data_IF_669775363531
#
_entry.id   IF_669775363531
#
_cell.length_a   1.000
_cell.length_b   1.000
_cell.length_c   1.000
_cell.angle_alpha   90.00
_cell.angle_beta   90.00
_cell.angle_gamma   90.00
#
_symmetry.space_group_name_H-M   'P 1'
#
loop_
_entity.id
_entity.type
_entity.pdbx_description
1 polymer ?
#
# COMPACT_ATOMS: atom_id res chain seq x y z
N UNK A 1 -1.71 13.80 8.78
CA UNK A 1 -1.79 13.34 9.83
C UNK A 1 -0.76 12.23 10.05
N UNK A 2 0.73 12.77 9.87
CA UNK A 2 1.69 11.92 10.18
C UNK A 2 1.47 10.88 12.16
N UNK A 3 0.97 10.28 12.14
CA UNK A 3 1.07 9.74 13.55
C UNK A 3 2.13 9.32 13.95
N UNK A 4 3.07 9.57 14.98
CA UNK A 4 4.36 8.86 15.47
C UNK A 4 4.41 7.55 14.95
N UNK A 5 5.42 7.41 14.63
CA UNK A 5 5.94 5.93 13.71
C UNK A 5 6.23 5.05 14.89
N UNK A 6 5.61 3.79 14.77
CA UNK A 6 5.70 3.11 15.94
C UNK A 6 6.97 2.01 15.63
N UNK A 7 7.14 1.81 14.67
CA UNK A 7 8.88 0.85 13.90
C UNK A 7 9.71 1.80 13.92
N UNK A 8 10.59 1.31 14.31
CA UNK A 8 12.16 2.33 13.86
C UNK A 8 12.45 2.30 12.70
N UNK A 9 13.37 2.15 11.89
CA UNK A 9 14.07 2.24 10.30
C UNK A 9 14.08 0.76 10.66
N UNK A 10 15.08 0.60 11.55
CA UNK A 10 15.60 -1.19 11.55
C UNK A 10 14.09 -2.46 11.36
N UNK A 11 13.36 -1.69 12.55
CA UNK A 11 12.12 -2.90 12.42
C UNK A 11 11.79 -2.65 11.32
N UNK A 12 11.57 -1.34 10.33
CA UNK A 12 10.85 -1.36 8.83
C UNK A 12 11.67 -2.43 8.07
N UNK A 13 12.94 -2.21 7.82
CA UNK A 13 14.15 -3.36 7.13
C UNK A 13 13.74 -4.33 7.31
N UNK A 14 13.74 -4.99 8.78
CA UNK A 14 13.17 -6.69 8.86
C UNK A 14 12.07 -6.61 8.73
N UNK A 15 10.83 -6.19 9.00
CA UNK A 15 9.16 -6.64 8.10
C UNK A 15 9.64 -6.70 6.83
N UNK A 16 10.38 -5.52 6.11
CA UNK A 16 10.35 -5.84 4.49
C UNK A 16 11.04 -7.17 4.68
N UNK A 17 12.07 -7.57 4.62
CA UNK A 17 12.97 -8.86 4.41
C UNK A 17 12.02 -9.85 5.20
N UNK A 18 11.14 -9.74 6.17
CA UNK A 18 10.67 -10.82 6.27
C UNK A 18 9.20 -11.29 5.58
N UNK A 19 8.58 -9.85 4.33
CA UNK A 19 8.06 -10.12 3.71
C UNK A 19 8.31 -10.46 2.19
N UNK A 20 9.81 -10.03 1.94
CA UNK A 20 10.00 -11.03 1.11
C UNK A 20 10.64 -12.58 1.04
N UNK A 21 10.90 -13.21 2.38
CA UNK A 21 10.90 -13.99 2.42
C UNK A 21 9.53 -15.08 2.70
N UNK A 22 8.11 -14.43 2.03
CA UNK A 22 7.16 -15.25 2.18
C UNK A 22 6.10 -15.21 3.55
N UNK A 23 6.51 -14.20 4.57
CA UNK A 23 5.71 -13.85 5.70
C UNK A 23 4.48 -13.54 5.56
N UNK A 24 3.41 -13.46 6.27
CA UNK A 24 2.05 -13.20 6.20
C UNK A 24 2.56 -11.94 7.12
N UNK A 25 1.56 -10.80 6.54
CA UNK A 25 1.46 -9.86 7.51
C UNK A 25 0.77 -10.22 9.41
N UNK A 26 0.50 -10.93 9.08
CA UNK A 26 0.15 -11.52 10.60
C UNK A 26 0.82 -12.31 11.37
N UNK A 27 2.01 -12.78 10.51
CA UNK A 27 3.42 -13.42 11.05
C UNK A 27 4.21 -12.27 11.53
N UNK A 28 4.29 -11.43 10.64
CA UNK A 28 5.21 -10.17 10.47
C UNK A 28 4.86 -8.84 11.96
N UNK A 29 2.99 -9.17 12.33
CA UNK A 29 3.01 -8.08 13.45
C UNK A 29 2.64 -9.26 14.51
N UNK A 30 3.12 -10.32 14.67
CA UNK A 30 2.93 -11.16 16.03
C UNK A 30 4.68 -11.71 15.98
N UNK A 31 5.64 -11.81 15.20
CA UNK A 31 6.94 -11.25 14.94
C UNK A 31 7.03 -9.96 16.21
N UNK A 32 6.93 -9.04 16.08
CA UNK A 32 6.83 -7.57 16.58
C UNK A 32 6.35 -7.74 18.02
N UNK A 33 4.88 -8.43 17.87
CA UNK A 33 4.38 -8.41 19.74
C UNK A 33 4.74 -9.01 20.33
N UNK A 34 5.92 -10.18 20.11
CA UNK A 34 6.27 -10.93 20.89
C UNK A 34 7.64 -10.65 21.78
N UNK A 35 8.02 -9.29 20.97
CA UNK A 35 9.02 -8.35 21.47
C UNK A 35 8.52 -7.06 22.17
N UNK A 36 7.52 -6.67 22.15
CA UNK A 36 6.42 -5.66 22.77
C UNK A 36 6.38 -4.45 22.19
N UNK A 37 6.77 -4.89 20.77
CA UNK A 37 6.53 -3.74 19.81
C UNK A 37 4.61 -4.02 19.20
N UNK A 38 3.84 -3.01 19.69
CA UNK A 38 2.47 -3.09 19.75
C UNK A 38 2.18 -2.74 18.20
N UNK A 39 2.13 -3.25 16.84
CA UNK A 39 1.73 -3.01 16.08
C UNK A 39 0.66 -3.72 15.46
N UNK A 40 -0.13 -2.96 14.72
CA UNK A 40 -0.86 -4.09 14.14
C UNK A 40 -1.10 -4.38 12.70
N UNK A 41 -1.56 -5.39 12.19
CA UNK A 41 -1.69 -5.77 10.67
C UNK A 41 -1.58 -4.59 9.97
N UNK A 42 -2.40 -3.91 10.10
CA UNK A 42 -2.39 -2.60 8.80
C UNK A 42 -1.37 -1.73 8.74
N UNK A 43 -1.23 -1.80 9.99
CA UNK A 43 0.14 -0.80 10.08
C UNK A 43 1.46 -1.64 9.20
N UNK A 44 1.85 -2.93 9.35
CA UNK A 44 2.71 -3.31 8.65
C UNK A 44 2.41 -4.06 7.37
N UNK A 45 0.99 -3.93 6.98
CA UNK A 45 0.47 -3.48 5.05
C UNK A 45 1.31 -2.34 4.75
N UNK A 46 0.92 -1.25 5.60
CA UNK A 46 1.12 -0.19 4.89
C UNK A 46 2.20 0.25 4.97
N UNK A 47 3.61 -0.35 5.85
CA UNK A 47 5.11 -0.39 5.76
C UNK A 47 5.57 -0.83 4.59
N UNK A 48 5.24 -2.93 4.66
CA UNK A 48 5.15 -3.31 3.30
C UNK A 48 4.91 -2.66 2.01
N UNK A 49 4.36 -2.12 2.07
CA UNK A 49 3.26 -1.38 0.50
C UNK A 49 3.63 -0.13 0.35
N UNK A 50 4.29 0.48 1.42
CA UNK A 50 5.25 2.45 0.89
C UNK A 50 6.87 1.75 0.90
N UNK A 51 7.27 1.00 0.82
CA UNK A 51 8.51 0.42 1.35
C UNK A 51 8.83 -0.56 -0.76
N UNK A 52 7.34 -0.83 -1.10
CA UNK A 52 7.69 -1.94 -2.39
C UNK A 52 8.34 -3.18 -1.88
N UNK A 53 8.19 -3.89 -0.11
CA UNK A 53 8.11 -5.19 0.01
C UNK A 53 6.80 -5.89 -0.01
N UNK A 54 7.19 -7.07 -1.49
CA UNK A 54 5.44 -7.72 -1.53
C UNK A 54 6.37 -9.82 -1.15
N UNK A 55 5.13 -9.96 -1.61
CA UNK A 55 5.23 -11.60 -1.42
C UNK A 55 6.00 -11.93 -2.44
N UNK A 56 6.89 -13.59 -2.33
CA UNK A 56 7.61 -14.27 -3.41
C UNK A 56 6.24 -14.54 -4.18
N UNK A 57 6.30 -14.90 -5.90
CA UNK A 57 5.52 -15.06 -6.70
C UNK A 57 4.76 -16.09 -6.57
N UNK A 58 5.15 -16.97 -6.04
CA UNK A 58 4.30 -18.33 -5.70
C UNK A 58 3.75 -18.09 -4.95
N UNK A 59 3.69 -17.33 -3.67
CA UNK A 59 3.06 -17.39 -2.59
C UNK A 59 2.04 -15.87 -2.52
N UNK A 60 1.79 -15.46 -3.77
CA UNK A 60 0.88 -14.27 -4.00
C UNK A 60 -0.35 -14.99 -4.57
N UNK A 61 -1.56 -14.09 -3.65
CA UNK A 61 -2.75 -14.59 -4.35
C UNK A 61 -3.68 -13.87 -5.08
N UNK A 62 -3.98 -14.70 -6.08
CA UNK A 62 -5.45 -13.52 -6.85
C UNK A 62 -5.93 -12.53 -6.32
N UNK A 63 -5.63 -11.28 -6.71
CA UNK A 63 -6.25 -10.17 -6.46
C UNK A 63 -7.77 -10.19 -6.48
N UNK A 64 -8.75 -10.44 -6.15
CA UNK A 64 -10.35 -10.12 -7.09
C UNK A 64 -10.29 -8.76 -6.97
N UNK A 65 -10.62 -8.20 -8.28
CA UNK A 65 -10.86 -6.64 -8.58
C UNK A 65 -11.99 -6.26 -8.29
N UNK A 66 -11.83 -5.54 -7.12
CA UNK A 66 -13.34 -4.74 -6.89
C UNK A 66 -13.70 -3.75 -8.36
N UNK A 67 -14.92 -3.61 -8.84
CA UNK A 67 -15.23 -3.01 -9.63
C UNK A 67 -14.74 -1.36 -9.52
N UNK A 68 -14.19 -0.64 -10.66
CA UNK A 68 -14.02 0.38 -10.49
C UNK A 68 -14.93 1.74 -10.20
N UNK A 69 -14.45 2.35 -9.44
CA UNK A 69 -15.76 3.69 -9.22
C UNK A 69 -16.60 2.97 -8.44
N UNK A 70 -16.37 1.48 -7.74
CA UNK A 70 -17.85 1.54 -6.62
C UNK A 70 -17.43 2.18 -5.30
N UNK A 71 -18.74 2.04 -4.61
CA UNK A 71 -18.67 2.40 -3.27
C UNK A 71 -18.91 1.48 -2.77
N UNK A 72 -18.58 1.31 -1.34
CA UNK A 72 -18.48 0.89 -0.33
C UNK A 72 -18.30 0.86 0.82
N UNK A 73 -19.44 0.41 1.94
CA UNK A 73 -18.89 0.78 3.45
C UNK A 73 -18.61 -0.62 3.74
N UNK A 74 -17.60 -0.04 5.01
CA UNK A 74 -16.92 -1.26 5.76
C UNK A 74 -16.88 -0.40 7.40
N UNK A 75 -16.94 -1.04 8.31
CA UNK A 75 -16.89 -1.06 9.39
C UNK A 75 -16.77 0.40 9.92
N UNK A 76 -18.00 1.12 8.54
CA UNK A 76 -18.74 2.53 9.20
C UNK A 76 -17.62 3.35 8.35
N UNK A 77 -16.62 3.17 7.41
CA UNK A 77 -15.66 4.03 6.48
C UNK A 77 -16.68 3.59 5.23
N UNK A 78 -16.66 4.50 4.18
CA UNK A 78 -17.13 4.74 3.00
C UNK A 78 -15.90 4.80 2.23
N UNK A 79 -15.76 3.56 1.23
CA UNK A 79 -14.60 3.97 0.10
C UNK A 79 -15.20 3.79 -1.36
N UNK A 80 -14.51 4.42 -1.82
CA UNK A 80 -14.98 4.78 -3.25
C UNK A 80 -13.35 3.64 -4.10
N UNK A 81 -13.95 2.59 -4.85
CA UNK A 81 -12.41 2.39 -5.64
C UNK A 81 -11.63 3.81 -6.23
N UNK A 82 -10.71 3.51 -7.24
CA UNK A 82 -10.48 4.36 -8.33
C UNK A 82 -10.63 3.34 -9.31
N UNK A 83 -10.99 4.65 -10.45
CA UNK A 83 -11.01 4.15 -11.75
C UNK A 83 -9.72 4.17 -12.70
N UNK A 84 -9.73 3.58 -13.81
CA UNK A 84 -8.80 4.00 -14.55
C UNK A 84 -8.16 5.07 -14.79
N UNK A 85 -9.33 5.96 -15.54
CA UNK A 85 -9.43 7.66 -15.90
C UNK A 85 -8.19 8.32 -14.75
N UNK A 86 -9.22 8.31 -13.20
CA UNK A 86 -8.62 8.42 -11.66
C UNK A 86 -7.33 8.11 -11.60
N UNK A 87 -6.78 6.58 -12.19
CA UNK A 87 -5.32 6.25 -12.24
C UNK A 87 -4.23 6.99 -13.17
N UNK A 88 -5.11 6.95 -14.42
CA UNK A 88 -3.85 7.66 -15.01
C UNK A 88 -3.89 9.02 -15.31
N UNK A 89 -4.78 9.99 -14.90
CA UNK A 89 -4.73 11.35 -14.11
C UNK A 89 -3.52 11.55 -12.63
N UNK A 90 -3.71 10.73 -12.03
CA UNK A 90 -3.46 10.17 -10.90
C UNK A 90 -1.67 10.17 -11.24
N UNK A 91 -1.43 9.18 -12.09
CA UNK A 91 0.30 8.86 -12.66
C UNK A 91 0.80 10.12 -13.78
N UNK A 92 0.08 10.84 -14.35
CA UNK A 92 0.14 11.97 -15.21
C UNK A 92 0.39 13.22 -14.29
N UNK A 93 0.24 13.23 -13.10
CA UNK A 93 -0.08 14.43 -12.29
C UNK A 93 1.37 13.94 -11.21
N UNK A 94 1.58 12.79 -10.89
CA UNK A 94 2.80 12.35 -10.51
C UNK A 94 4.19 12.97 -11.32
N UNK A 95 4.03 12.21 -12.55
CA UNK A 95 5.32 12.57 -13.55
C UNK A 95 5.23 14.07 -13.48
N UNK A 96 4.61 15.31 -13.28
CA UNK A 96 4.84 16.26 -13.76
C UNK A 96 5.76 16.72 -12.31
N UNK A 97 5.82 16.18 -11.23
CA UNK A 97 5.96 16.22 -10.24
C UNK A 97 5.09 17.09 -9.03
N UNK A 98 3.90 16.34 -9.04
CA UNK A 98 2.58 17.32 -8.93
C UNK A 98 2.84 16.85 -7.46
N UNK A 99 2.12 17.70 -6.22
CA UNK A 99 2.08 17.46 -4.66
C UNK A 99 0.72 16.54 -4.48
N UNK A 100 1.28 15.24 -3.50
CA UNK A 100 -0.25 14.54 -3.20
C UNK A 100 -0.95 14.88 -3.12
N UNK A 101 -1.34 16.44 -2.17
CA UNK A 101 -2.05 17.39 -1.94
C UNK A 101 -2.80 17.88 -3.00
N UNK A 102 -2.15 17.93 -4.09
CA UNK A 102 -2.80 18.76 -5.22
C UNK A 102 -3.62 17.44 -5.96
N UNK A 103 -2.39 16.50 -6.33
CA UNK A 103 -3.71 15.67 -6.88
C UNK A 103 -5.08 14.92 -5.88
N UNK A 104 -4.70 15.17 -4.86
CA UNK A 104 -5.25 14.49 -3.76
C UNK A 104 -7.01 15.52 -3.94
N UNK A 105 -6.90 17.20 -4.24
CA UNK A 105 -7.72 17.90 -4.44
C UNK A 105 -8.23 17.66 -5.80
N UNK A 106 -7.42 17.23 -6.92
CA UNK A 106 -8.08 17.88 -8.34
C UNK A 106 -8.48 16.12 -8.51
N UNK A 107 -8.93 15.35 -7.89
CA UNK A 107 -9.32 13.79 -7.68
C UNK A 107 -10.34 13.66 -6.94
N UNK A 108 -11.05 14.69 -5.95
CA UNK A 108 -11.87 15.16 -4.89
C UNK A 108 -11.32 13.46 -4.16
N UNK A 109 -10.32 13.11 -3.80
CA UNK A 109 -9.90 12.14 -2.66
C UNK A 109 -9.06 12.55 -1.56
N UNK A 110 -8.81 11.87 -1.01
CA UNK A 110 -7.98 11.50 0.58
C UNK A 110 -6.77 11.65 0.14
N UNK A 111 -5.81 12.77 0.51
CA UNK A 111 -4.39 12.56 0.24
C UNK A 111 -3.86 11.23 0.91
N UNK A 112 -4.02 10.31 1.50
CA UNK A 112 -3.78 9.05 2.07
C UNK A 112 -4.48 8.48 1.17
N UNK A 113 -5.37 7.94 0.56
CA UNK A 113 -6.11 7.73 -0.13
C UNK A 113 -4.87 7.25 -1.95
N UNK A 114 -4.47 8.98 -2.33
CA UNK A 114 -3.76 9.18 -3.38
C UNK A 114 -2.82 8.03 -2.95
N UNK A 115 -1.84 8.54 -1.61
CA UNK A 115 -0.37 7.90 -1.03
C UNK A 115 -0.46 6.48 -1.50
N UNK A 116 -1.87 6.06 -0.60
CA UNK A 116 -1.72 4.15 -0.83
C UNK A 116 -2.07 3.93 -2.31
N UNK A 117 -2.42 4.90 -3.18
CA UNK A 117 -2.58 4.27 -4.66
C UNK A 117 -1.45 4.37 -5.66
N UNK A 118 -0.78 5.46 -5.44
CA UNK A 118 0.66 5.65 -6.26
C UNK A 118 1.49 4.15 -5.60
N UNK A 119 1.78 3.68 -4.22
CA UNK A 119 2.30 2.80 -3.99
C UNK A 119 1.51 1.73 -4.71
N UNK A 120 0.38 1.27 -5.06
CA UNK A 120 -0.04 0.18 -5.28
C UNK A 120 0.21 -0.13 -6.75
N UNK A 121 0.07 1.17 -7.83
CA UNK A 121 0.46 1.02 -8.77
C UNK A 121 1.83 0.60 -9.13
N UNK A 122 2.79 1.35 -8.13
CA UNK A 122 3.93 1.12 -8.20
C UNK A 122 4.19 -0.34 -8.68
N UNK A 123 3.95 -0.69 -7.12
CA UNK A 123 3.79 -2.64 -6.90
C UNK A 123 3.46 -3.21 -8.38
N UNK A 124 2.35 -3.33 -8.33
CA UNK A 124 1.63 -3.24 -9.77
C UNK A 124 2.55 -3.36 -11.25
N UNK A 125 3.51 -1.90 -11.46
CA UNK A 125 4.37 -1.99 -12.41
C UNK A 125 5.18 -2.77 -12.42
N UNK A 126 6.00 -2.84 -10.75
CA UNK A 126 7.29 -3.89 -10.58
C UNK A 126 7.26 -4.95 -10.97
N UNK A 127 5.91 -5.64 -10.70
CA UNK A 127 5.65 -7.05 -10.58
C UNK A 127 5.08 -7.12 -12.32
N UNK A 128 4.89 -6.43 -13.26
CA UNK A 128 4.73 -6.81 -14.30
C UNK A 128 6.28 -6.39 -15.22
N UNK A 129 7.41 -5.63 -14.49
CA UNK A 129 8.87 -5.55 -14.98
C UNK A 129 9.31 -7.22 -14.71
N UNK A 130 9.22 -7.77 -13.43
CA UNK A 130 9.65 -9.18 -13.37
C UNK A 130 9.22 -9.97 -13.96
N UNK A 131 7.62 -9.98 -14.20
CA UNK A 131 7.53 -10.90 -15.68
C UNK A 131 7.78 -11.23 -16.79
N UNK A 132 8.60 -9.41 -17.11
CA UNK A 132 8.87 -9.56 -18.41
C UNK A 132 10.60 -9.43 -18.38
N UNK A 133 10.99 -9.66 -17.55
CA UNK A 133 12.43 -9.90 -17.57
C UNK A 133 13.02 -11.50 -17.17
#
# INVERSE_FOLDING_TARGET
MSGKRILTDEQVATACEMREAGKTLQQIANHFATRGVKVTVGSIEWVCLTHGADLPEDRRRPHYALRPGMVISRGGHVMRTFTADEDQQLLTMEQRGDGIADIARSLGRKSNSVRGRLATLARKQSRIEEMVA
#
